data_IF_768162174380
#
_entry.id   IF_768162174380
#
_cell.length_a   1.000
_cell.length_b   1.000
_cell.length_c   1.000
_cell.angle_alpha   90.00
_cell.angle_beta   90.00
_cell.angle_gamma   90.00
#
_symmetry.space_group_name_H-M   'P 1'
#
loop_
_entity.id
_entity.type
_entity.pdbx_description
1 polymer ?
#
# COMPACT_ATOMS: atom_id res chain seq x y z
N UNK A 1 -21.09 31.66 13.18
CA UNK A 1 -19.88 31.98 14.41
C UNK A 1 -19.55 31.14 15.33
N UNK A 2 -21.20 30.29 15.82
CA UNK A 2 -19.75 28.94 16.93
C UNK A 2 -19.18 27.86 16.53
N UNK A 3 -19.36 27.66 15.47
CA UNK A 3 -17.78 26.72 14.26
C UNK A 3 -16.91 27.42 14.71
N UNK A 4 -16.50 28.75 13.97
CA UNK A 4 -15.51 29.34 13.77
C UNK A 4 -14.56 29.18 15.34
N UNK A 5 -15.46 29.31 16.53
CA UNK A 5 -14.77 29.35 17.03
C UNK A 5 -13.96 28.03 17.88
N UNK A 6 -15.02 27.05 17.57
CA UNK A 6 -14.23 25.70 17.78
C UNK A 6 -12.66 25.49 16.74
N UNK A 7 -12.81 26.09 15.57
CA UNK A 7 -11.91 25.95 14.66
C UNK A 7 -10.40 26.49 15.33
N UNK A 8 -10.85 27.50 15.81
CA UNK A 8 -9.99 28.45 16.39
C UNK A 8 -9.14 28.13 17.55
N UNK A 9 -10.38 28.00 18.41
CA UNK A 9 -9.36 26.76 19.71
C UNK A 9 -9.13 26.06 19.49
N UNK A 10 -8.91 25.03 18.64
CA UNK A 10 -8.21 23.94 18.27
C UNK A 10 -6.71 24.22 17.34
N UNK A 11 -6.23 24.73 16.81
CA UNK A 11 -5.05 25.54 15.93
C UNK A 11 -4.13 25.22 17.30
N UNK A 12 -4.17 25.66 18.17
CA UNK A 12 -3.15 25.38 19.11
C UNK A 12 -2.89 23.49 19.63
N UNK A 13 -3.91 23.15 20.07
CA UNK A 13 -3.57 21.05 19.94
C UNK A 13 -3.27 20.67 18.53
N UNK A 14 -3.48 21.03 17.61
CA UNK A 14 -2.82 20.52 16.24
C UNK A 14 -1.37 20.75 15.97
N UNK A 15 -1.42 22.26 16.82
CA UNK A 15 0.33 22.38 16.56
C UNK A 15 0.98 21.61 17.79
N UNK A 16 0.40 21.18 18.79
CA UNK A 16 1.39 20.67 19.52
C UNK A 16 1.38 19.29 19.26
N UNK A 17 0.21 19.12 18.55
CA UNK A 17 0.69 16.98 18.03
C UNK A 17 1.66 16.80 17.20
N UNK A 18 2.00 17.80 16.51
CA UNK A 18 3.52 17.87 15.41
C UNK A 18 4.39 17.27 15.87
N UNK A 19 4.70 17.53 17.64
CA UNK A 19 6.01 17.48 18.57
C UNK A 19 6.28 16.65 19.46
N UNK A 20 4.82 15.26 19.32
CA UNK A 20 4.79 14.80 20.42
C UNK A 20 5.13 13.53 20.49
N UNK A 21 6.18 12.75 21.23
CA UNK A 21 6.76 11.15 21.39
C UNK A 21 5.78 9.87 20.86
N UNK A 22 5.98 8.78 20.72
CA UNK A 22 5.55 7.52 20.49
C UNK A 22 4.32 6.98 20.81
N UNK A 23 4.15 7.68 22.33
CA UNK A 23 3.15 7.11 23.14
C UNK A 23 1.87 8.34 23.68
N UNK A 24 1.86 9.08 22.59
CA UNK A 24 1.19 10.20 22.47
C UNK A 24 0.40 9.93 21.02
N UNK A 25 0.72 9.24 20.14
CA UNK A 25 -0.44 8.95 19.40
C UNK A 25 -1.33 8.30 19.17
N UNK A 26 -1.43 7.46 20.21
CA UNK A 26 -2.92 7.06 20.84
C UNK A 26 -3.78 8.43 20.83
N UNK A 27 -3.57 9.68 21.52
CA UNK A 27 -4.23 10.62 21.72
C UNK A 27 -4.38 11.18 20.20
N UNK A 28 -3.46 11.48 18.89
CA UNK A 28 -4.20 12.22 17.72
C UNK A 28 -5.05 11.23 17.36
N UNK A 29 -4.92 9.64 17.32
CA UNK A 29 -6.00 8.93 16.55
C UNK A 29 -7.58 9.07 17.41
N UNK A 30 -7.18 9.26 18.53
CA UNK A 30 -8.78 9.44 19.29
C UNK A 30 -9.15 10.48 19.23
N UNK A 31 -8.45 11.82 18.93
CA UNK A 31 -8.77 13.19 18.43
C UNK A 31 -9.53 13.34 16.70
N UNK A 32 -8.77 12.32 16.16
CA UNK A 32 -9.11 12.41 14.63
C UNK A 32 -10.50 11.24 14.85
N UNK A 33 -10.55 10.66 15.27
CA UNK A 33 -11.95 9.81 15.50
C UNK A 33 -13.13 10.66 15.87
N UNK A 34 -13.06 11.36 17.10
CA UNK A 34 -14.06 12.30 17.28
C UNK A 34 -14.05 13.27 16.58
N UNK A 35 -13.10 13.88 16.05
CA UNK A 35 -13.31 14.82 14.96
C UNK A 35 -14.37 14.18 13.15
N UNK A 36 -13.69 13.06 12.68
CA UNK A 36 -14.70 12.28 12.00
C UNK A 36 -15.91 12.07 12.45
N UNK A 37 -16.39 12.09 13.53
CA UNK A 37 -17.64 11.65 14.04
C UNK A 37 -18.12 12.97 14.32
N UNK A 38 -18.15 13.88 15.12
CA UNK A 38 -18.62 14.99 14.83
C UNK A 38 -19.22 15.77 13.42
N UNK A 39 -18.09 15.28 12.30
CA UNK A 39 -18.16 16.36 11.01
C UNK A 39 -19.24 15.09 10.23
N UNK A 40 -19.77 13.69 10.94
CA UNK A 40 -20.70 12.88 10.54
C UNK A 40 -22.03 13.76 10.60
N UNK A 41 -22.46 13.80 11.67
CA UNK A 41 -23.41 14.65 12.36
C UNK A 41 -23.44 15.89 11.77
N UNK A 42 -22.79 16.96 10.90
CA UNK A 42 -23.49 18.04 10.39
C UNK A 42 -22.61 17.99 9.20
N UNK A 43 -23.11 18.10 7.82
CA UNK A 43 -22.77 18.60 6.46
C UNK A 43 -21.45 19.77 6.28
N UNK A 44 -20.07 19.62 6.29
CA UNK A 44 -19.68 20.63 6.50
C UNK A 44 -19.97 21.73 5.25
N UNK A 45 -20.01 23.14 4.89
CA UNK A 45 -19.54 24.18 4.25
C UNK A 45 -18.71 23.83 3.24
N UNK A 46 -19.05 24.72 1.82
CA UNK A 46 -17.87 24.43 1.01
C UNK A 46 -16.83 25.24 1.22
N UNK A 47 -17.06 25.91 2.01
CA UNK A 47 -15.45 27.24 2.65
C UNK A 47 -15.02 26.51 3.73
N UNK A 48 -15.69 25.50 4.37
CA UNK A 48 -15.00 24.56 5.38
C UNK A 48 -14.45 23.69 5.68
N UNK A 49 -15.12 22.71 4.10
CA UNK A 49 -14.23 21.70 3.75
C UNK A 49 -13.09 21.78 3.16
N UNK A 50 -13.17 23.28 2.19
CA UNK A 50 -11.93 23.67 1.28
C UNK A 50 -10.88 24.40 2.66
N UNK A 51 -11.36 24.87 3.81
CA UNK A 51 -9.78 25.43 4.65
C UNK A 51 -9.65 24.10 5.52
N UNK A 52 -10.61 22.92 5.37
CA UNK A 52 -10.54 22.10 6.26
C UNK A 52 -9.17 20.93 5.16
N UNK A 53 -9.56 21.06 3.84
CA UNK A 53 -8.47 20.46 2.65
C UNK A 53 -7.45 21.53 2.91
N UNK A 54 -7.17 22.44 3.38
CA UNK A 54 -5.69 23.63 2.91
C UNK A 54 -5.01 22.90 4.29
N UNK A 55 -5.76 22.61 5.56
CA UNK A 55 -5.21 22.82 6.79
C UNK A 55 -4.91 21.25 6.92
N UNK A 56 -5.20 19.97 6.10
CA UNK A 56 -4.73 18.60 5.83
C UNK A 56 -3.39 18.81 5.18
N UNK A 57 -3.61 19.29 3.79
CA UNK A 57 -2.67 20.04 2.56
C UNK A 57 -1.49 20.45 3.70
N UNK A 58 -1.62 21.81 4.16
CA UNK A 58 -0.69 22.36 5.10
C UNK A 58 -0.05 21.53 6.63
N UNK A 59 -0.43 20.97 6.94
CA UNK A 59 0.48 19.97 8.01
C UNK A 59 1.00 18.64 7.11
N UNK A 60 0.69 18.09 5.96
CA UNK A 60 0.95 16.82 5.39
C UNK A 60 2.28 17.56 4.92
N UNK A 61 2.33 18.93 4.28
CA UNK A 61 3.68 19.21 3.46
C UNK A 61 4.85 20.02 4.88
N UNK A 62 4.33 19.98 5.75
CA UNK A 62 4.98 20.76 6.65
C UNK A 62 5.62 19.36 7.31
N UNK A 63 4.89 17.89 7.02
CA UNK A 63 5.67 16.67 7.45
C UNK A 63 5.94 15.99 6.27
N UNK A 64 6.49 16.41 5.00
CA UNK A 64 7.44 16.20 4.48
C UNK A 64 8.77 15.96 5.51
N UNK A 65 9.31 15.25 6.00
CA UNK A 65 10.48 14.81 6.38
C UNK A 65 11.56 14.94 5.47
N UNK A 66 12.55 15.82 6.20
CA UNK A 66 13.82 15.31 4.86
C UNK A 66 13.56 14.21 4.86
N UNK A 67 14.03 13.92 3.11
CA UNK A 67 13.58 12.37 3.11
C UNK A 67 15.14 11.41 3.78
N UNK A 68 14.92 10.46 3.94
CA UNK A 68 15.08 10.18 5.37
C UNK A 68 16.86 9.73 4.18
N UNK A 69 17.44 9.15 4.74
CA UNK A 69 19.00 9.04 3.79
C UNK A 69 18.57 7.39 3.57
N UNK A 70 18.05 6.64 4.34
CA UNK A 70 17.55 5.52 4.18
C UNK A 70 16.45 5.01 3.11
N UNK A 71 15.50 6.58 2.58
CA UNK A 71 14.67 5.99 1.88
C UNK A 71 15.36 6.00 0.33
N UNK A 72 16.28 6.87 0.14
CA UNK A 72 17.10 7.15 -0.60
C UNK A 72 17.94 5.83 -1.20
N UNK A 73 18.43 5.28 -0.30
CA UNK A 73 19.18 3.76 -0.41
C UNK A 73 18.20 2.90 -1.17
N UNK A 74 16.91 3.01 -0.22
CA UNK A 74 15.64 1.95 -0.49
C UNK A 74 15.51 2.36 -1.96
N UNK A 75 15.11 3.53 -2.30
CA UNK A 75 14.57 3.86 -3.88
C UNK A 75 16.12 3.30 -4.76
N UNK A 76 17.27 3.14 -4.27
CA UNK A 76 17.80 2.94 -5.74
C UNK A 76 18.04 1.58 -5.49
N UNK A 77 18.55 0.74 -4.10
CA UNK A 77 18.51 -0.37 -4.27
C UNK A 77 17.26 -1.37 -5.14
N UNK A 78 15.76 -0.44 -5.05
CA UNK A 78 15.19 -1.57 -5.47
C UNK A 78 14.66 -0.87 -6.99
N UNK A 79 15.06 -0.15 -7.58
CA UNK A 79 14.91 0.45 -8.98
C UNK A 79 16.42 -0.29 -9.85
N UNK A 80 17.24 -0.31 -9.25
CA UNK A 80 18.23 -1.32 -9.55
C UNK A 80 17.69 -3.03 -10.02
N UNK A 81 17.84 -3.40 -8.53
CA UNK A 81 17.17 -4.89 -8.02
C UNK A 81 15.94 -4.96 -9.82
N UNK A 82 15.36 -4.15 -9.90
CA UNK A 82 14.34 -4.62 -11.17
C UNK A 82 14.93 -3.93 -12.37
N UNK A 83 15.69 -3.35 -12.33
CA UNK A 83 15.98 -3.06 -14.11
C UNK A 83 16.26 -3.59 -15.18
N UNK A 84 16.46 -4.65 -15.08
CA UNK A 84 16.48 -5.78 -16.02
C UNK A 84 14.93 -6.00 -16.51
N UNK A 85 14.55 -5.85 -15.86
CA UNK A 85 12.96 -6.10 -16.23
C UNK A 85 11.98 -5.41 -17.23
N UNK A 86 11.84 -5.85 -18.27
CA UNK A 86 11.40 -5.34 -19.57
C UNK A 86 10.00 -4.52 -19.13
N UNK A 87 9.81 -3.21 -19.87
CA UNK A 87 8.69 -2.58 -19.96
C UNK A 87 7.38 -3.35 -20.10
N UNK A 88 6.35 -3.37 -19.99
CA UNK A 88 5.27 -3.55 -20.74
C UNK A 88 4.93 -2.99 -21.58
N UNK A 89 4.33 -3.52 -23.04
CA UNK A 89 3.29 -2.78 -23.80
C UNK A 89 1.59 -2.59 -23.32
N UNK A 90 1.11 -1.14 -23.87
CA UNK A 90 -0.33 -0.99 -24.37
C UNK A 90 -1.11 -2.47 -23.75
N UNK A 91 -1.29 -3.66 -24.43
CA UNK A 91 -1.34 -4.23 -24.19
C UNK A 91 -1.14 -5.93 -23.11
N UNK A 92 -0.53 -5.84 -22.23
CA UNK A 92 0.85 -6.65 -21.59
C UNK A 92 0.22 -6.25 -20.19
N UNK A 93 -0.49 -4.97 -20.14
CA UNK A 93 -0.42 -4.47 -18.75
C UNK A 93 -1.27 -4.95 -17.70
N UNK A 94 -2.50 -5.43 -18.34
CA UNK A 94 -3.59 -5.88 -17.79
C UNK A 94 -3.27 -7.14 -17.93
N UNK A 95 -3.87 -8.33 -17.09
CA UNK A 95 -3.44 -9.83 -17.16
C UNK A 95 -4.59 -10.23 -18.26
N UNK A 96 -4.88 -11.15 -19.09
CA UNK A 96 -5.63 -11.51 -20.28
C UNK A 96 -6.44 -12.17 -19.59
N UNK A 97 -6.45 -12.69 -18.36
CA UNK A 97 -7.71 -13.20 -17.64
C UNK A 97 -8.73 -12.62 -16.85
N UNK A 98 -8.27 -11.05 -16.93
CA UNK A 98 -9.41 -10.24 -16.53
C UNK A 98 -9.76 -9.74 -17.75
N UNK A 99 -11.74 -9.97 -17.22
CA UNK A 99 -12.16 -8.79 -17.96
C UNK A 99 -12.87 -8.30 -18.33
N UNK A 100 -12.45 -7.22 -19.35
CA UNK A 100 -11.99 -6.04 -19.72
C UNK A 100 -13.51 -4.92 -20.04
N UNK A 101 -14.68 -5.36 -18.42
CA UNK A 101 -15.64 -4.91 -18.25
C UNK A 101 -15.97 -2.84 -17.84
N UNK A 102 -14.85 -3.04 -17.26
CA UNK A 102 -14.95 -1.78 -16.24
C UNK A 102 -13.96 -0.91 -16.99
N UNK A 103 -14.21 0.53 -16.86
CA UNK A 103 -13.81 1.84 -17.74
C UNK A 103 -12.55 1.72 -16.56
N UNK A 104 -12.52 1.55 -15.46
CA UNK A 104 -11.44 1.58 -14.27
C UNK A 104 -9.89 0.66 -14.69
N UNK A 105 -10.26 -0.52 -15.61
CA UNK A 105 -9.03 -1.35 -15.56
C UNK A 105 -8.60 -0.59 -17.23
N UNK A 106 -9.13 -0.24 -17.83
CA UNK A 106 -8.57 0.80 -19.38
C UNK A 106 -8.13 1.67 -18.72
N UNK A 107 -8.59 2.77 -17.49
CA UNK A 107 -7.59 4.09 -17.35
C UNK A 107 -6.45 3.17 -16.74
N UNK A 108 -6.69 2.24 -15.85
CA UNK A 108 -5.33 1.80 -15.32
C UNK A 108 -3.76 1.33 -16.41
N UNK A 109 -4.64 0.74 -17.12
CA UNK A 109 -3.84 0.52 -18.44
C UNK A 109 -3.49 1.63 -19.23
N UNK A 110 -3.88 2.44 -19.61
CA UNK A 110 -3.72 3.79 -20.53
C UNK A 110 -2.86 4.63 -18.77
N UNK A 111 -3.04 4.83 -17.66
CA UNK A 111 -2.27 5.73 -16.87
C UNK A 111 -0.96 4.63 -17.04
N UNK A 112 -0.59 3.53 -16.98
CA UNK A 112 0.55 2.83 -16.47
C UNK A 112 1.26 2.49 -18.02
N UNK A 113 0.58 2.52 -19.34
CA UNK A 113 1.24 2.43 -20.73
C UNK A 113 2.28 3.90 -20.70
N UNK A 114 1.73 5.21 -20.13
CA UNK A 114 2.17 6.21 -20.60
C UNK A 114 3.61 6.50 -19.43
N UNK A 115 3.77 6.09 -18.44
CA UNK A 115 4.17 6.40 -17.51
C UNK A 115 5.31 5.23 -17.12
N UNK A 116 6.85 5.36 -16.86
CA UNK A 116 8.04 4.77 -16.47
C UNK A 116 8.07 4.30 -15.08
N UNK A 117 8.02 3.16 -14.66
CA UNK A 117 7.78 2.86 -12.92
C UNK A 117 8.65 4.04 -12.21
N UNK A 118 10.10 4.74 -12.51
CA UNK A 118 10.63 5.47 -11.78
C UNK A 118 10.26 6.76 -11.87
N UNK A 119 9.20 6.94 -12.84
CA UNK A 119 8.28 8.50 -12.91
C UNK A 119 6.97 8.20 -11.99
N UNK A 120 6.18 6.99 -11.13
CA UNK A 120 5.28 6.61 -10.71
C UNK A 120 5.66 7.97 -9.43
N UNK A 121 4.37 8.05 -9.11
CA UNK A 121 4.24 9.22 -7.90
C UNK A 121 2.89 8.64 -6.75
N UNK A 122 3.19 8.92 -5.81
CA UNK A 122 2.55 8.20 -4.39
C UNK A 122 1.12 8.42 -4.98
N UNK A 123 0.49 9.34 -5.68
CA UNK A 123 -1.29 9.70 -6.24
C UNK A 123 -1.20 8.39 -7.12
N UNK A 124 -0.49 8.21 -7.95
CA UNK A 124 -0.73 7.41 -8.72
C UNK A 124 -0.61 5.93 -8.25
N UNK A 125 0.14 5.53 -7.49
CA UNK A 125 -0.27 4.55 -6.26
C UNK A 125 -1.13 4.29 -5.84
N UNK A 126 -1.76 5.05 -5.18
CA UNK A 126 -3.02 5.15 -4.82
C UNK A 126 -4.27 5.20 -5.92
N UNK A 127 -4.15 5.37 -6.76
CA UNK A 127 -4.79 5.34 -7.35
C UNK A 127 -5.35 4.07 -8.33
N UNK A 128 -3.84 3.23 -8.33
CA UNK A 128 -4.41 1.59 -8.58
C UNK A 128 -4.92 0.50 -7.30
N UNK A 129 -5.05 1.16 -6.18
CA UNK A 129 -5.76 0.30 -5.33
C UNK A 129 -7.27 -0.41 -5.35
N UNK A 130 -7.04 -1.59 -5.13
CA UNK A 130 -7.74 -2.85 -5.47
C UNK A 130 -7.94 -2.86 -7.22
N UNK A 131 -6.81 -2.64 -7.55
CA UNK A 131 -6.93 -2.94 -8.73
C UNK A 131 -5.87 -4.10 -9.19
N UNK A 132 -4.75 -4.17 -7.80
CA UNK A 132 -3.11 -4.88 -8.19
C UNK A 132 -3.80 -6.42 -9.04
N UNK A 133 -4.16 -7.05 -8.69
CA UNK A 133 -5.25 -8.01 -8.94
C UNK A 133 -5.38 -8.16 -10.23
N UNK A 134 -5.08 -6.95 -10.73
CA UNK A 134 -6.04 -6.55 -12.13
C UNK A 134 -4.14 -6.61 -12.62
N UNK A 135 -3.43 -6.61 -12.99
CA UNK A 135 -2.17 -6.67 -13.59
C UNK A 135 -1.76 -7.79 -13.38
N UNK A 136 -1.32 -8.06 -15.29
CA UNK A 136 -0.13 -8.84 -15.61
C UNK A 136 1.13 -8.82 -14.61
N UNK A 137 1.68 -10.34 -14.51
CA UNK A 137 2.52 -10.81 -13.56
C UNK A 137 3.91 -10.02 -14.41
N UNK A 138 4.04 -9.76 -15.86
CA UNK A 138 5.05 -8.97 -15.91
C UNK A 138 4.83 -7.41 -15.81
N UNK A 139 3.86 -6.84 -15.77
CA UNK A 139 3.42 -5.41 -15.60
C UNK A 139 3.94 -5.06 -13.76
N UNK A 140 3.15 -5.95 -12.74
CA UNK A 140 2.99 -6.04 -11.60
C UNK A 140 4.76 -6.30 -11.58
N UNK A 141 5.79 -6.63 -11.66
CA UNK A 141 7.24 -7.28 -11.63
C UNK A 141 7.44 -5.52 -11.92
N UNK A 142 7.54 -5.17 -13.19
CA UNK A 142 7.96 -4.08 -13.22
C UNK A 142 7.64 -2.61 -12.54
N UNK A 143 6.26 -2.81 -12.01
CA UNK A 143 6.10 -1.66 -11.07
C UNK A 143 5.98 -1.56 -9.44
N UNK A 144 6.89 -2.74 -9.82
CA UNK A 144 6.82 -3.39 -8.45
C UNK A 144 8.08 -2.42 -7.26
N UNK A 145 9.11 -2.02 -7.66
CA UNK A 145 10.43 -1.08 -6.84
C UNK A 145 9.63 0.13 -6.96
N UNK A 146 8.39 0.68 -7.70
CA UNK A 146 7.97 2.06 -7.37
C UNK A 146 6.96 1.88 -6.10
N UNK A 147 6.24 0.43 -6.37
CA UNK A 147 4.79 0.36 -5.54
C UNK A 147 6.00 0.28 -3.91
N UNK A 148 6.65 -0.72 -3.35
CA UNK A 148 7.43 -0.88 -2.49
C UNK A 148 7.80 0.45 -1.85
N UNK A 149 8.54 1.34 -2.91
CA UNK A 149 9.29 3.10 -2.62
C UNK A 149 8.15 4.28 -2.12
N UNK A 150 7.03 3.75 -2.40
CA UNK A 150 6.10 5.00 -2.27
C UNK A 150 5.08 3.92 -0.87
N UNK A 151 5.27 2.84 -0.96
CA UNK A 151 4.83 1.99 0.09
C UNK A 151 5.55 3.20 1.73
N UNK A 152 6.75 2.62 1.74
CA UNK A 152 7.65 2.94 2.39
C UNK A 152 7.77 4.37 2.47
N UNK A 153 7.80 5.84 1.35
CA UNK A 153 7.85 6.79 1.47
C UNK A 153 6.19 7.17 2.07
N UNK A 154 5.20 7.07 1.92
CA UNK A 154 4.09 7.38 1.41
C UNK A 154 2.81 6.56 2.57
N UNK A 155 3.12 5.86 3.46
CA UNK A 155 2.40 4.49 4.23
C UNK A 155 1.08 4.82 4.26
N UNK A 156 1.06 6.06 5.36
CA UNK A 156 -0.57 6.56 5.47
C UNK A 156 -1.39 6.96 4.76
N UNK A 157 -1.00 7.54 3.27
CA UNK A 157 -1.66 8.29 2.36
C UNK A 157 -2.08 7.47 1.42
N UNK A 158 -1.87 6.01 1.37
CA UNK A 158 -1.86 5.15 0.29
C UNK A 158 -2.24 3.57 0.76
N UNK A 159 -2.60 3.49 2.37
CA UNK A 159 -2.69 2.04 3.30
C UNK A 159 -3.15 1.39 2.67
N UNK A 160 -4.52 1.44 2.00
CA UNK A 160 -5.12 0.32 1.32
C UNK A 160 -4.07 -0.43 0.48
N UNK A 161 -3.46 0.58 -0.71
CA UNK A 161 -2.65 -0.07 -1.12
C UNK A 161 -1.56 -0.69 -1.01
N UNK A 162 -1.04 -0.21 0.19
CA UNK A 162 0.00 -1.18 0.59
C UNK A 162 -0.24 -2.20 1.65
N UNK A 163 -1.56 -2.24 2.04
CA UNK A 163 -2.34 -3.65 2.76
C UNK A 163 -2.14 -4.86 1.74
N UNK A 164 -3.02 -3.94 0.03
CA UNK A 164 -2.87 -5.18 -0.73
C UNK A 164 -2.06 -5.89 -1.46
N UNK A 165 -0.70 -4.87 -1.58
CA UNK A 165 0.54 -5.08 -1.80
C UNK A 165 1.39 -5.89 -0.62
N UNK A 166 1.24 -5.49 0.51
CA UNK A 166 1.67 -6.80 1.61
C UNK A 166 1.14 -8.23 1.43
N UNK A 167 -0.32 -7.88 1.28
CA UNK A 167 -1.00 -9.24 1.05
C UNK A 167 -0.71 -10.15 -0.24
N UNK A 168 -0.45 -9.37 -1.30
CA UNK A 168 0.09 -10.05 -2.76
C UNK A 168 1.34 -10.67 -2.49
N UNK A 169 2.51 -9.77 -2.08
CA UNK A 169 3.98 -10.57 -1.70
C UNK A 169 4.06 -11.33 -0.39
N UNK A 170 2.96 -11.64 0.85
CA UNK A 170 3.03 -12.57 1.96
C UNK A 170 2.11 -13.93 1.28
N UNK A 171 1.42 -14.18 0.74
CA UNK A 171 0.58 -15.32 0.32
C UNK A 171 1.59 -16.26 -0.14
N UNK A 172 1.43 -17.64 -0.11
CA UNK A 172 0.17 -18.33 0.60
C UNK A 172 0.55 -18.83 2.35
N UNK A 173 0.11 -17.90 3.02
CA UNK A 173 0.02 -17.93 4.61
C UNK A 173 -1.23 -17.83 5.19
N UNK A 174 -2.45 -18.41 4.17
CA UNK A 174 -3.96 -18.63 4.43
C UNK A 174 -4.44 -19.72 5.02
N UNK A 175 -2.78 -20.52 5.88
CA UNK A 175 -3.44 -22.05 6.24
C UNK A 175 -4.05 -22.16 7.30
N UNK A 176 -4.19 -20.84 8.33
CA UNK A 176 -4.53 -21.59 9.55
C UNK A 176 -6.43 -21.25 9.51
N UNK A 177 -7.08 -21.24 8.45
CA UNK A 177 -8.56 -20.69 7.87
C UNK A 177 -9.25 -21.79 7.71
N UNK A 178 -8.34 -22.96 7.11
CA UNK A 178 -9.16 -24.17 6.07
C UNK A 178 -9.49 -25.33 7.40
N UNK A 179 -8.82 -25.34 8.23
CA UNK A 179 -8.97 -26.34 9.43
C UNK A 179 -10.00 -25.83 10.00
N UNK A 180 -10.47 -24.59 10.56
CA UNK A 180 -11.81 -24.34 11.47
C UNK A 180 -13.05 -24.03 11.35
N UNK A 181 -13.55 -24.49 9.58
CA UNK A 181 -14.75 -23.80 9.03
C UNK A 181 -15.24 -25.16 8.20
N UNK A 182 -14.82 -26.14 8.25
CA UNK A 182 -16.26 -27.32 7.82
C UNK A 182 -17.80 -27.02 7.75
N UNK A 183 -18.57 -25.82 8.30
CA UNK A 183 -19.45 -25.81 8.61
C UNK A 183 -20.74 -25.31 6.94
N UNK A 184 -19.79 -24.96 5.68
CA UNK A 184 -20.81 -24.53 4.71
C UNK A 184 -20.20 -25.13 3.73
N UNK A 185 -20.23 -26.17 2.71
CA UNK A 185 -19.80 -26.41 1.84
C UNK A 185 -19.88 -25.25 0.42
N UNK A 186 -20.73 -24.76 0.50
CA UNK A 186 -21.08 -23.61 -0.99
C UNK A 186 -19.95 -21.91 -0.78
N UNK A 187 -19.72 -21.88 0.95
CA UNK A 187 -18.64 -20.93 0.82
C UNK A 187 -17.31 -21.12 1.00
N UNK A 188 -17.29 -22.90 1.47
CA UNK A 188 -16.15 -23.31 1.12
C UNK A 188 -15.66 -23.57 -0.43
N UNK A 189 -16.39 -23.55 -1.26
CA UNK A 189 -16.24 -23.63 -2.88
C UNK A 189 -15.39 -22.57 -3.56
N UNK A 190 -16.43 -21.61 -2.81
CA UNK A 190 -16.16 -20.03 -3.55
C UNK A 190 -14.59 -19.95 -2.82
N UNK A 191 -14.57 -19.89 -1.34
CA UNK A 191 -13.40 -19.68 -0.46
C UNK A 191 -12.24 -20.56 -1.53
N UNK A 192 -12.22 -21.93 -1.73
CA UNK A 192 -11.19 -22.80 -2.35
C UNK A 192 -10.81 -21.84 -3.53
N UNK A 193 -12.16 -21.79 -4.63
CA UNK A 193 -11.60 -21.18 -5.72
C UNK A 193 -10.91 -19.61 -5.80
N UNK A 194 -11.10 -18.90 -4.80
CA UNK A 194 -10.33 -17.70 -4.64
C UNK A 194 -9.10 -17.68 -3.92
N UNK A 195 -8.53 -18.78 -3.41
CA UNK A 195 -7.21 -19.09 -2.63
C UNK A 195 -6.20 -20.01 -3.99
N UNK A 196 -7.31 -20.82 -4.21
CA UNK A 196 -6.54 -21.29 -6.01
C UNK A 196 -6.23 -20.57 -6.86
N UNK A 197 -6.90 -19.54 -7.15
CA UNK A 197 -6.93 -18.56 -8.08
C UNK A 197 -5.03 -17.53 -7.43
N UNK A 198 -5.92 -16.92 -6.39
CA UNK A 198 -4.57 -16.12 -5.87
C UNK A 198 -3.35 -16.73 -5.42
N UNK A 199 -3.07 -18.32 -5.17
CA UNK A 199 -2.31 -18.84 -5.38
C UNK A 199 -1.39 -19.27 -6.83
N UNK A 200 -2.12 -19.43 -7.80
CA UNK A 200 -1.72 -19.11 -9.23
C UNK A 200 -0.76 -17.63 -9.35
N UNK A 201 -1.70 -16.82 -9.38
CA UNK A 201 -1.13 -15.35 -9.54
C UNK A 201 0.17 -15.18 -8.40
N UNK A 202 0.13 -15.50 -6.91
CA UNK A 202 1.05 -15.34 -6.60
C UNK A 202 2.38 -16.13 -7.53
N UNK A 203 2.30 -17.46 -7.72
CA UNK A 203 3.44 -18.46 -8.40
C UNK A 203 3.38 -17.54 -9.97
N UNK A 204 2.78 -17.82 -10.55
CA UNK A 204 2.83 -16.67 -11.64
C UNK A 204 4.05 -15.39 -11.54
N UNK A 205 3.55 -14.60 -10.62
CA UNK A 205 4.11 -13.15 -10.22
C UNK A 205 6.14 -14.17 -9.38
N UNK A 206 5.81 -14.41 -8.60
CA UNK A 206 7.23 -14.62 -7.86
C UNK A 206 8.13 -15.86 -7.78
N UNK A 207 7.65 -16.81 -9.13
CA UNK A 207 8.46 -18.00 -9.62
C UNK A 207 9.42 -17.93 -10.26
N UNK A 208 9.78 -16.95 -10.82
CA UNK A 208 10.30 -16.42 -11.77
C UNK A 208 11.31 -14.74 -11.06
N UNK A 209 11.21 -14.88 -10.35
CA UNK A 209 11.88 -13.55 -9.06
C UNK A 209 13.29 -13.61 -9.10
N UNK A 210 14.26 -13.21 -9.88
CA UNK A 210 15.92 -13.31 -9.47
C UNK A 210 16.33 -12.87 -7.47
N UNK A 211 16.72 -13.83 -7.72
CA UNK A 211 17.64 -13.57 -6.00
C UNK A 211 17.64 -12.44 -5.76
N UNK A 212 18.16 -11.29 -6.43
CA UNK A 212 18.43 -9.37 -6.35
C UNK A 212 17.43 -9.31 -6.18
N UNK A 213 16.18 -9.61 -6.68
CA UNK A 213 14.98 -8.26 -6.49
C UNK A 213 13.86 -9.60 -5.23
N UNK A 214 14.51 -10.50 -4.99
CA UNK A 214 13.99 -11.44 -3.78
C UNK A 214 14.49 -10.68 -2.95
N UNK A 215 16.01 -10.62 -2.58
CA UNK A 215 16.64 -9.44 -1.35
C UNK A 215 15.80 -8.19 -1.51
N UNK A 216 15.47 -7.56 -2.90
CA UNK A 216 14.53 -6.42 -2.19
C UNK A 216 13.26 -6.24 -1.77
N UNK A 217 12.61 -7.44 -2.37
CA UNK A 217 11.35 -7.75 -1.49
C UNK A 217 11.25 -7.94 -0.08
N UNK A 218 12.58 -8.43 0.28
CA UNK A 218 12.73 -9.27 1.68
C UNK A 218 13.03 -7.45 2.65
N UNK A 219 14.14 -6.94 1.54
CA UNK A 219 14.16 -5.22 2.49
C UNK A 219 13.23 -4.68 2.74
N UNK A 220 11.99 -4.43 1.74
CA UNK A 220 11.35 -3.89 2.01
C UNK A 220 10.39 -4.26 3.20
N UNK A 221 9.40 -5.46 3.06
CA UNK A 221 9.10 -5.99 3.96
C UNK A 221 9.51 -5.99 5.67
N UNK A 222 10.56 -6.31 5.46
CA UNK A 222 11.46 -5.75 6.88
C UNK A 222 11.66 -4.54 7.21
N UNK A 223 11.62 -3.44 5.89
CA UNK A 223 11.49 -2.02 6.60
C UNK A 223 10.12 -1.81 7.34
N UNK A 224 9.18 -2.44 6.21
CA UNK A 224 7.57 -2.02 6.86
C UNK A 224 7.48 -2.48 8.55
N UNK A 225 7.75 -4.06 8.56
CA UNK A 225 8.03 -4.23 9.96
C UNK A 225 8.70 -3.47 11.13
N UNK A 226 9.70 -2.92 10.83
CA UNK A 226 10.47 -1.80 11.24
C UNK A 226 10.02 -0.78 11.74
N UNK A 227 9.69 0.17 10.53
CA UNK A 227 8.64 1.18 10.69
C UNK A 227 7.63 1.18 11.67
N UNK A 228 6.45 0.18 11.28
CA UNK A 228 5.31 -0.43 11.94
C UNK A 228 5.03 -0.97 13.06
N UNK A 229 5.68 -1.47 13.23
CA UNK A 229 5.41 -3.29 14.01
C UNK A 229 4.80 -4.44 13.25
N UNK A 230 4.99 -5.44 14.29
CA UNK A 230 4.79 -6.80 13.37
C UNK A 230 3.61 -6.88 13.56
N UNK A 231 2.70 -5.76 14.66
CA UNK A 231 0.80 -6.28 14.12
C UNK A 231 0.20 -6.22 13.43
N UNK A 232 1.39 -4.68 12.71
CA UNK A 232 0.62 -3.55 11.73
C UNK A 232 0.15 -4.36 10.11
N UNK A 233 0.65 -5.32 9.62
CA UNK A 233 0.54 -6.20 8.75
C UNK A 233 0.48 -7.67 8.97
N UNK A 234 -0.86 -7.97 9.50
CA UNK A 234 -0.87 -9.73 9.16
C UNK A 234 0.29 -10.75 8.38
N UNK A 235 0.97 -11.59 8.69
CA UNK A 235 1.71 -12.37 8.15
C UNK A 235 2.99 -11.88 7.64
N UNK A 236 3.09 -11.09 7.77
CA UNK A 236 4.76 -9.89 7.23
C UNK A 236 5.82 -10.91 7.73
N UNK A 237 5.65 -11.26 9.42
CA UNK A 237 6.98 -12.50 9.58
C UNK A 237 7.02 -13.39 8.56
N UNK A 238 6.40 -14.20 8.68
CA UNK A 238 6.55 -15.23 7.68
C UNK A 238 6.95 -15.42 6.63
N UNK A 239 6.50 -14.44 5.82
CA UNK A 239 6.78 -13.74 4.44
C UNK A 239 8.33 -13.50 4.68
N UNK A 240 8.79 -12.92 5.44
CA UNK A 240 10.71 -12.93 6.07
C UNK A 240 10.89 -13.77 5.98
N UNK A 241 10.31 -14.80 6.94
CA UNK A 241 10.81 -16.15 6.95
C UNK A 241 11.16 -16.87 5.38
N UNK A 242 10.35 -16.75 4.81
CA UNK A 242 10.60 -18.02 3.47
C UNK A 242 11.19 -17.06 2.69
N UNK A 243 10.96 -15.23 2.25
CA UNK A 243 12.33 -14.86 1.58
C UNK A 243 13.37 -15.24 1.98
N UNK A 244 13.68 -14.72 3.19
CA UNK A 244 14.96 -15.40 3.84
C UNK A 244 15.31 -16.74 3.86
N UNK A 245 14.56 -17.68 3.59
CA UNK A 245 15.51 -18.82 3.44
C UNK A 245 15.34 -19.24 2.12
N UNK A 246 14.30 -18.73 0.78
CA UNK A 246 14.27 -18.67 -0.62
C UNK A 246 15.92 -18.56 -0.75
N UNK A 247 16.51 -16.93 0.05
CA UNK A 247 17.84 -15.79 -0.42
C UNK A 247 18.61 -15.86 -0.11
N UNK A 248 18.73 -16.68 1.31
CA UNK A 248 19.93 -16.12 2.25
C UNK A 248 21.01 -16.69 1.60
N UNK A 249 20.83 -18.34 1.14
CA UNK A 249 21.53 -19.37 0.89
C UNK A 249 22.41 -18.88 -0.38
N UNK A 250 22.74 -17.94 -0.83
CA UNK A 250 23.70 -17.74 -2.05
C UNK A 250 24.45 -16.43 -1.91
#
# INVERSE_FOLDING_TARGET
MRHLKIIIGWQPKIKTLSNMDKNKKLDAEKVMRELMERLSETPLSEEQQKMFSEIIESNLNKTEPAVSHQLVIYREHFFDSFSSRPRPLHGQIISPDVTRSTHEVDNIEELLSAIPSFQLTASYVGSIESYLWALSSQAFLYFLPAFMYHSLASCYSIYLFVAELVEDLTLPLYEPVVESLHKYARIELMRKQQLDWRLTMFHDRFDNVTDEEGKAIYLFLAALRETHGEDFFEGIEVAIDRYWGRFESL
#
